data_IF_891542650577
#
_entry.id   IF_891542650577
#
_cell.length_a   1.000
_cell.length_b   1.000
_cell.length_c   1.000
_cell.angle_alpha   90.00
_cell.angle_beta   90.00
_cell.angle_gamma   90.00
#
_symmetry.space_group_name_H-M   'P 1'
#
loop_
_entity.id
_entity.type
_entity.pdbx_description
1 polymer ?
#
# COMPACT_ATOMS: atom_id res chain seq x y z
N UNK A 1 13.16 -41.19 -56.44
CA UNK A 1 13.09 -40.10 -56.07
C UNK A 1 12.00 -39.10 -55.48
N UNK A 2 10.63 -39.76 -55.32
CA UNK A 2 9.22 -39.44 -55.06
C UNK A 2 9.22 -39.09 -53.68
N UNK A 3 10.44 -40.01 -52.86
CA UNK A 3 10.07 -39.93 -51.71
C UNK A 3 10.94 -38.87 -50.91
N UNK A 4 11.58 -37.94 -51.53
CA UNK A 4 12.33 -36.55 -50.89
C UNK A 4 11.22 -35.72 -51.00
N UNK A 5 10.32 -35.73 -51.84
CA UNK A 5 9.82 -34.31 -52.20
C UNK A 5 8.19 -34.63 -51.29
N UNK A 6 8.37 -36.13 -51.13
CA UNK A 6 6.88 -36.24 -49.81
C UNK A 6 7.37 -35.73 -48.46
N UNK A 7 8.71 -35.68 -48.09
CA UNK A 7 9.15 -35.71 -46.77
C UNK A 7 9.67 -34.45 -46.81
N UNK A 8 9.90 -33.16 -47.33
CA UNK A 8 9.96 -31.91 -47.75
C UNK A 8 8.61 -31.38 -47.18
N UNK A 9 7.68 -32.23 -47.82
CA UNK A 9 5.90 -31.54 -47.97
C UNK A 9 5.66 -32.24 -46.45
N UNK A 10 5.84 -33.28 -45.52
CA UNK A 10 5.76 -33.29 -44.44
C UNK A 10 6.09 -32.07 -43.38
N UNK A 11 7.60 -32.23 -43.77
CA UNK A 11 8.26 -31.14 -43.17
C UNK A 11 8.07 -29.88 -42.72
N UNK A 12 7.29 -29.32 -43.97
CA UNK A 12 6.65 -27.98 -44.35
C UNK A 12 5.41 -27.91 -43.57
N UNK A 13 4.44 -28.41 -43.96
CA UNK A 13 3.03 -28.77 -43.26
C UNK A 13 3.46 -28.92 -41.53
N UNK A 14 4.56 -29.72 -40.85
CA UNK A 14 4.65 -29.25 -39.37
C UNK A 14 5.01 -28.09 -39.12
N UNK A 15 5.78 -27.67 -39.13
CA UNK A 15 6.59 -26.02 -39.56
C UNK A 15 5.44 -25.21 -39.78
N UNK A 16 4.30 -25.27 -40.40
CA UNK A 16 3.19 -24.13 -40.26
C UNK A 16 2.51 -24.42 -39.40
N UNK A 17 2.14 -25.79 -39.16
CA UNK A 17 1.06 -26.05 -37.70
C UNK A 17 1.97 -25.78 -37.03
N UNK A 18 2.99 -25.82 -36.38
CA UNK A 18 3.99 -25.06 -35.24
C UNK A 18 4.09 -23.67 -35.10
N UNK A 19 4.40 -23.48 -36.21
CA UNK A 19 3.61 -21.45 -36.18
C UNK A 19 2.09 -20.83 -36.04
N UNK A 20 1.51 -21.83 -36.39
CA UNK A 20 0.06 -21.35 -36.11
C UNK A 20 -0.41 -21.85 -34.76
N UNK A 21 0.29 -22.89 -34.05
CA UNK A 21 0.17 -22.93 -32.56
C UNK A 21 0.54 -22.22 -32.03
N UNK A 22 1.67 -21.51 -31.96
CA UNK A 22 2.75 -20.48 -31.68
C UNK A 22 1.86 -18.85 -31.73
N UNK A 23 1.51 -18.68 -32.31
CA UNK A 23 0.69 -17.47 -32.95
C UNK A 23 -0.96 -17.34 -32.03
N UNK A 24 -1.60 -18.78 -32.54
CA UNK A 24 -2.82 -19.01 -30.96
C UNK A 24 -2.21 -18.88 -29.79
N UNK A 25 -0.97 -19.46 -28.52
CA UNK A 25 -0.83 -19.01 -27.89
C UNK A 25 -0.60 -17.37 -27.65
N UNK A 26 0.20 -17.08 -28.38
CA UNK A 26 0.68 -15.49 -28.34
C UNK A 26 -0.70 -14.87 -28.50
N UNK A 27 -1.92 -15.16 -29.10
CA UNK A 27 -2.99 -14.37 -28.87
C UNK A 27 -3.64 -14.30 -28.08
N UNK A 28 -3.72 -15.70 -27.59
CA UNK A 28 -4.19 -15.81 -26.11
C UNK A 28 -3.90 -14.91 -24.89
N UNK A 29 -2.43 -15.12 -25.11
CA UNK A 29 -1.43 -14.20 -23.74
C UNK A 29 -1.66 -12.77 -23.98
N UNK A 30 -1.51 -12.30 -25.17
CA UNK A 30 -2.04 -10.80 -25.33
C UNK A 30 -3.39 -10.59 -25.07
N UNK A 31 -4.65 -11.35 -25.57
CA UNK A 31 -6.21 -11.36 -24.85
C UNK A 31 -6.41 -11.47 -23.53
N UNK A 32 -5.49 -12.34 -22.84
CA UNK A 32 -5.69 -12.28 -21.18
C UNK A 32 -5.28 -10.71 -20.36
N UNK A 33 -4.10 -10.24 -21.18
CA UNK A 33 -4.03 -8.73 -20.71
C UNK A 33 -5.10 -8.07 -20.66
N UNK A 34 -5.58 -7.73 -21.78
CA UNK A 34 -6.55 -7.01 -22.21
C UNK A 34 -8.08 -7.16 -21.41
N UNK A 35 -7.76 -8.47 -20.94
CA UNK A 35 -9.56 -8.19 -20.03
C UNK A 35 -9.19 -8.49 -18.65
N UNK A 36 -8.30 -7.60 -18.32
CA UNK A 36 -8.21 -6.54 -16.78
C UNK A 36 -8.96 -5.68 -16.79
N UNK A 37 -9.90 -5.44 -15.93
CA UNK A 37 -10.84 -4.31 -15.73
C UNK A 37 -10.18 -3.20 -15.19
N UNK A 38 -8.95 -3.01 -15.10
CA UNK A 38 -8.11 -1.54 -14.27
C UNK A 38 -7.41 -0.29 -15.17
N UNK A 39 -7.16 0.34 -14.81
CA UNK A 39 -6.72 1.57 -15.01
C UNK A 39 -6.43 2.32 -13.61
N UNK A 40 -5.23 3.11 -14.14
CA UNK A 40 -4.23 3.90 -13.56
C UNK A 40 -5.11 4.95 -12.84
N UNK A 41 -4.93 5.15 -11.31
CA UNK A 41 -5.48 5.85 -10.96
C UNK A 41 -4.79 7.32 -10.84
N UNK A 42 -5.16 8.41 -11.48
CA UNK A 42 -4.25 9.81 -11.52
C UNK A 42 -3.28 10.29 -10.69
N UNK A 43 -3.75 10.11 -9.42
CA UNK A 43 -2.78 10.16 -8.12
C UNK A 43 -2.74 9.61 -7.34
N UNK A 44 -2.20 9.48 -6.48
CA UNK A 44 -2.03 8.35 -5.22
C UNK A 44 -2.70 9.13 -3.96
N UNK A 45 -2.10 10.69 -4.11
CA UNK A 45 -2.21 11.46 -2.53
C UNK A 45 -3.85 12.70 -3.18
N UNK A 46 -5.00 12.72 -1.99
CA UNK A 46 -5.46 13.64 -2.22
C UNK A 46 -4.98 15.11 -2.29
N UNK A 47 -5.24 16.52 -2.93
CA UNK A 47 -4.03 17.99 -2.32
C UNK A 47 -4.03 18.02 -1.22
N UNK A 48 -4.87 17.55 -0.03
CA UNK A 48 -4.44 17.93 1.32
C UNK A 48 -3.35 17.04 1.78
N UNK A 49 -3.54 15.77 1.70
CA UNK A 49 -2.57 14.68 2.13
C UNK A 49 -1.38 15.11 1.32
N UNK A 50 -1.21 15.68 0.11
CA UNK A 50 0.27 15.86 -0.95
C UNK A 50 0.46 17.05 -0.23
N UNK A 51 -0.05 18.30 0.29
CA UNK A 51 0.56 19.37 0.92
C UNK A 51 0.65 19.09 1.97
N UNK A 52 0.40 18.40 2.87
CA UNK A 52 0.95 17.67 3.97
C UNK A 52 2.01 16.93 4.35
N UNK A 53 2.23 16.22 3.51
CA UNK A 53 3.41 15.31 3.23
C UNK A 53 4.53 16.40 2.32
N UNK A 54 4.14 17.25 1.44
CA UNK A 54 5.66 18.09 1.02
C UNK A 54 5.95 18.53 2.56
N UNK A 55 5.14 19.01 3.04
CA UNK A 55 5.73 20.05 4.57
C UNK A 55 6.31 18.96 5.59
N UNK A 56 5.39 17.66 5.80
CA UNK A 56 6.21 17.16 7.21
C UNK A 56 7.83 16.51 6.05
N UNK A 57 7.80 16.18 5.09
CA UNK A 57 9.02 15.71 4.35
C UNK A 57 10.58 17.41 4.72
N UNK A 58 9.85 18.33 4.57
CA UNK A 58 10.51 19.29 4.81
C UNK A 58 10.98 19.56 6.10
N UNK A 59 10.14 19.61 6.83
CA UNK A 59 10.47 19.82 8.71
C UNK A 59 10.92 18.22 8.93
N UNK A 60 11.04 17.17 8.78
CA UNK A 60 11.36 16.18 8.71
C UNK A 60 13.51 16.20 8.39
N UNK A 61 13.44 17.11 7.78
CA UNK A 61 14.92 17.23 7.49
C UNK A 61 15.71 15.76 7.42
N UNK A 62 15.17 14.70 6.72
CA UNK A 62 15.84 13.72 6.37
C UNK A 62 16.07 12.81 7.56
N UNK A 63 15.51 13.15 8.82
CA UNK A 63 15.45 12.52 10.00
C UNK A 63 14.92 11.24 10.26
N UNK A 64 13.51 11.25 8.85
CA UNK A 64 12.72 10.04 8.28
C UNK A 64 12.16 9.82 7.28
N UNK A 65 11.71 8.67 7.03
CA UNK A 65 11.24 8.46 5.06
C UNK A 65 10.29 7.89 5.47
N UNK A 66 9.43 9.07 4.58
CA UNK A 66 7.61 8.95 4.86
C UNK A 66 7.50 7.84 3.52
N UNK A 67 6.16 6.77 4.49
CA UNK A 67 5.38 6.26 3.20
C UNK A 67 4.09 6.54 3.58
N UNK A 68 3.81 6.87 1.87
CA UNK A 68 2.31 6.97 2.14
C UNK A 68 1.27 5.43 1.87
N UNK A 69 0.11 5.81 2.41
CA UNK A 69 -1.17 4.82 1.91
C UNK A 69 -0.52 3.43 2.32
N UNK A 70 -0.17 3.21 3.44
CA UNK A 70 0.49 1.93 4.19
C UNK A 70 -0.52 0.98 4.27
N UNK A 71 -0.55 -0.24 4.27
CA UNK A 71 -1.56 -1.24 4.76
C UNK A 71 -1.08 -1.41 6.22
N UNK A 72 -2.27 -1.29 7.39
CA UNK A 72 -2.03 -1.97 8.53
C UNK A 72 -1.25 -3.37 8.69
N UNK A 73 -1.78 -4.43 7.60
CA UNK A 73 -1.19 -5.52 8.20
C UNK A 73 0.23 -5.43 7.61
N UNK A 74 0.54 -4.45 7.03
CA UNK A 74 2.82 -4.71 6.39
C UNK A 74 2.93 -3.87 7.38
N UNK A 75 2.60 -3.39 8.87
CA UNK A 75 3.25 -2.47 9.94
C UNK A 75 2.75 -3.25 11.43
N UNK A 76 2.01 -4.22 11.10
CA UNK A 76 1.35 -4.61 12.33
C UNK A 76 1.53 -6.17 12.40
N UNK A 77 1.65 -7.02 12.80
CA UNK A 77 1.33 -8.62 13.03
C UNK A 77 0.28 -9.01 13.64
N UNK A 78 -0.24 -9.97 13.66
CA UNK A 78 -1.24 -10.77 14.60
C UNK A 78 -0.43 -11.51 15.28
N UNK A 79 -0.37 -11.46 17.12
CA UNK A 79 0.47 -12.28 17.87
C UNK A 79 0.47 -13.76 18.00
N UNK A 80 1.19 -14.15 17.83
CA UNK A 80 1.37 -15.74 18.08
C UNK A 80 0.32 -16.45 19.04
N UNK A 81 0.13 -17.40 19.24
CA UNK A 81 -0.76 -18.69 20.43
C UNK A 81 -2.06 -18.40 19.82
N UNK A 82 -2.30 -17.80 18.83
CA UNK A 82 -4.21 -17.64 18.48
C UNK A 82 -4.12 -18.76 17.62
N UNK A 83 -5.41 -19.80 18.04
CA UNK A 83 -6.06 -20.71 17.29
C UNK A 83 -6.17 -20.07 15.85
N UNK A 84 -6.16 -20.78 14.73
CA UNK A 84 -6.33 -20.70 13.13
C UNK A 84 -7.32 -19.82 12.90
N UNK A 85 -8.63 -20.12 13.14
CA UNK A 85 -9.73 -19.07 12.71
C UNK A 85 -9.84 -17.87 13.41
N UNK A 86 -9.64 -17.60 14.81
CA UNK A 86 -9.23 -16.22 15.51
C UNK A 86 -8.21 -15.69 14.77
N UNK A 87 -7.04 -16.10 14.32
CA UNK A 87 -6.18 -15.72 13.64
C UNK A 87 -6.29 -14.96 12.40
N UNK A 88 -6.91 -15.59 11.37
CA UNK A 88 -7.00 -15.65 10.36
C UNK A 88 -8.67 -14.12 10.48
N UNK A 89 -9.16 -13.99 11.39
CA UNK A 89 -10.33 -13.05 11.62
C UNK A 89 -9.70 -11.54 11.98
N UNK A 90 -8.50 -12.11 12.69
CA UNK A 90 -7.51 -10.97 13.03
C UNK A 90 -6.65 -10.28 11.87
N UNK A 91 -6.37 -11.36 11.16
CA UNK A 91 -5.76 -10.53 10.23
C UNK A 91 -6.24 -9.78 9.22
N UNK A 92 -7.77 -10.77 8.63
CA UNK A 92 -8.87 -9.64 7.81
C UNK A 92 -9.26 -8.52 8.15
N UNK A 93 -9.51 -8.37 9.69
CA UNK A 93 -9.39 -6.77 10.13
C UNK A 93 -8.62 -5.92 9.76
N UNK A 94 -7.29 -6.09 9.81
CA UNK A 94 -6.15 -5.29 9.55
C UNK A 94 -5.36 -5.29 7.74
N UNK A 95 -5.86 -6.31 7.27
CA UNK A 95 -5.33 -6.17 5.68
C UNK A 95 -6.23 -5.28 4.68
N UNK A 96 -7.15 -5.06 5.14
CA UNK A 96 -8.00 -4.24 4.27
C UNK A 96 -8.05 -2.47 4.65
N UNK A 97 -7.42 -2.48 6.05
CA UNK A 97 -7.32 -0.95 6.50
C UNK A 97 -5.89 -0.45 6.09
N UNK A 98 -5.76 0.99 5.94
CA UNK A 98 -4.40 1.71 5.54
C UNK A 98 -4.17 2.70 6.55
N UNK A 99 -3.24 2.94 6.79
CA UNK A 99 -2.92 4.34 7.44
C UNK A 99 -2.34 5.44 6.34
N UNK A 100 -2.82 6.54 6.45
CA UNK A 100 -2.30 7.84 5.83
C UNK A 100 -0.35 7.99 5.51
N UNK A 101 0.18 8.53 6.16
CA UNK A 101 1.26 8.20 6.62
C UNK A 101 2.13 7.69 7.74
N UNK A 102 3.27 6.83 7.17
CA UNK A 102 3.84 6.17 8.27
C UNK A 102 5.48 6.73 8.16
N UNK A 103 5.66 7.24 9.33
CA UNK A 103 7.09 7.40 9.59
C UNK A 103 8.01 6.20 9.86
N UNK A 104 8.98 6.24 8.91
CA UNK A 104 10.41 5.00 9.65
C UNK A 104 11.63 5.91 9.82
N UNK A 105 12.45 5.11 10.11
CA UNK A 105 13.88 5.69 10.69
C UNK A 105 14.35 5.38 9.21
N UNK A 106 15.34 6.48 8.44
CA UNK A 106 16.10 5.89 7.42
C UNK A 106 16.66 5.37 6.84
N UNK A 107 17.75 4.69 7.56
CA UNK A 107 18.11 3.25 7.66
C UNK A 107 17.89 2.19 7.96
N UNK A 108 17.37 1.60 8.86
CA UNK A 108 16.32 0.91 8.88
C UNK A 108 14.90 0.15 8.54
N UNK A 109 14.42 1.54 8.00
CA UNK A 109 13.71 1.38 7.55
C UNK A 109 11.91 0.72 9.01
N UNK A 110 12.63 0.46 9.91
CA UNK A 110 11.75 0.38 11.33
C UNK A 110 10.65 1.63 11.46
N UNK A 111 9.71 1.25 11.65
CA UNK A 111 8.07 2.23 12.03
C UNK A 111 8.47 2.60 13.07
N UNK A 112 8.17 4.25 12.75
CA UNK A 112 8.50 4.50 14.46
C UNK A 112 7.04 5.37 14.56
N UNK A 113 6.46 5.97 13.99
CA UNK A 113 5.02 6.80 14.03
C UNK A 113 4.23 6.62 12.92
N UNK A 114 3.00 6.93 13.24
CA UNK A 114 1.93 6.85 11.87
C UNK A 114 1.35 8.12 11.93
N UNK A 115 0.73 8.27 11.14
CA UNK A 115 0.45 10.11 11.17
C UNK A 115 -0.68 9.72 10.22
N UNK A 116 -2.02 10.16 11.03
CA UNK A 116 -3.67 10.61 10.09
C UNK A 116 -3.72 11.74 10.13
N UNK A 117 -4.36 11.70 8.85
CA UNK A 117 -4.88 13.24 8.80
C UNK A 117 -6.78 13.02 8.62
N UNK A 118 -6.93 13.64 9.67
CA UNK A 118 -8.24 13.62 10.05
C UNK A 118 -9.25 14.63 8.89
N UNK A 119 -10.27 14.40 8.31
CA UNK A 119 -11.38 15.54 7.19
C UNK A 119 -12.29 15.70 8.58
N UNK A 120 -12.70 16.80 8.98
CA UNK A 120 -13.49 17.42 9.82
C UNK A 120 -14.77 17.73 9.06
N UNK A 121 -15.16 16.98 7.87
CA UNK A 121 -16.28 17.34 7.14
C UNK A 121 -16.93 16.10 7.71
N UNK A 122 -16.93 14.58 7.94
CA UNK A 122 -17.60 13.38 8.08
C UNK A 122 -17.68 12.99 9.22
N UNK A 123 -18.53 13.31 10.48
CA UNK A 123 -19.05 12.76 11.29
C UNK A 123 -19.70 11.39 11.28
N UNK A 124 -19.45 10.55 10.48
CA UNK A 124 -20.96 9.46 10.72
C UNK A 124 -19.91 8.17 11.71
N UNK A 125 -20.60 7.77 12.37
CA UNK A 125 -20.52 6.29 13.78
C UNK A 125 -19.97 5.47 12.65
N UNK A 126 -19.59 4.75 11.67
CA UNK A 126 -19.39 3.74 11.26
C UNK A 126 -17.12 4.20 11.14
N UNK A 127 -17.69 5.85 10.85
CA UNK A 127 -15.95 6.06 10.93
C UNK A 127 -15.23 5.90 12.09
N UNK A 128 -16.11 6.91 12.87
CA UNK A 128 -15.54 6.54 14.64
C UNK A 128 -15.04 5.01 15.28
N UNK A 129 -15.79 4.13 14.82
CA UNK A 129 -15.46 3.06 15.01
C UNK A 129 -14.00 1.96 14.11
N UNK A 130 -14.32 2.89 12.83
CA UNK A 130 -12.91 2.56 12.36
C UNK A 130 -11.55 2.69 12.90
N UNK A 131 -11.66 3.93 12.93
CA UNK A 131 -10.63 5.27 13.61
C UNK A 131 -10.02 4.32 14.70
N UNK A 132 -11.13 4.23 15.59
CA UNK A 132 -10.98 3.59 17.24
C UNK A 132 -10.04 2.40 16.76
N UNK A 133 -10.31 1.30 15.88
CA UNK A 133 -9.91 -0.12 15.68
C UNK A 133 -8.36 0.42 15.42
N UNK A 134 -8.01 1.16 14.53
CA UNK A 134 -6.85 1.56 13.72
C UNK A 134 -5.78 1.93 15.08
N UNK A 135 -6.20 3.01 15.91
CA UNK A 135 -5.99 3.36 17.05
C UNK A 135 -5.31 2.43 18.04
N UNK A 136 -6.38 1.37 18.40
CA UNK A 136 -5.91 0.57 19.35
C UNK A 136 -5.23 -0.86 18.54
N UNK A 137 -5.27 -0.94 17.62
CA UNK A 137 -4.26 -1.49 17.00
C UNK A 137 -3.02 -1.22 16.98
N UNK A 138 -2.70 -0.06 16.83
CA UNK A 138 -0.75 0.70 16.69
C UNK A 138 -0.69 0.60 18.05
N UNK A 139 -1.80 0.98 19.19
CA UNK A 139 -1.09 0.80 20.71
C UNK A 139 -1.03 -0.25 21.11
N UNK A 140 -1.31 -1.14 20.44
CA UNK A 140 -1.38 -2.50 21.22
C UNK A 140 0.04 -2.70 21.02
N UNK A 141 0.21 -2.02 19.38
CA UNK A 141 1.61 -3.03 18.53
C UNK A 141 2.88 -2.11 18.82
N UNK A 142 2.52 -1.21 20.18
CA UNK A 142 3.63 -0.49 20.73
C UNK A 142 3.79 0.95 19.83
N UNK A 143 3.16 1.06 18.66
CA UNK A 143 3.55 2.26 17.09
C UNK A 143 2.65 3.49 17.83
N UNK A 144 3.07 4.54 18.32
CA UNK A 144 2.58 5.85 18.15
C UNK A 144 1.53 6.45 17.01
N UNK A 145 0.62 6.93 17.05
CA UNK A 145 -0.49 7.62 16.10
C UNK A 145 -0.53 8.68 16.25
N UNK A 146 -0.31 10.03 15.78
CA UNK A 146 -1.14 10.75 15.74
C UNK A 146 -2.28 11.64 14.74
N UNK A 147 -3.03 12.22 15.43
CA UNK A 147 -4.33 12.71 14.35
C UNK A 147 -4.09 14.42 14.38
N UNK A 148 -4.14 14.74 12.65
CA UNK A 148 -3.77 15.82 12.48
C UNK A 148 -5.10 16.65 11.51
N UNK A 149 -5.47 17.67 12.02
CA UNK A 149 -6.95 18.26 11.38
C UNK A 149 -6.18 18.25 9.99
N UNK A 150 -7.16 17.82 8.81
CA UNK A 150 -7.01 18.24 7.66
C UNK A 150 -6.81 19.59 7.92
N UNK A 151 -6.37 20.73 6.82
CA UNK A 151 -6.27 22.22 6.44
C UNK A 151 -5.87 22.18 5.37
N UNK A 152 -6.20 23.36 4.33
CA UNK A 152 -5.57 24.10 2.99
C UNK A 152 -4.15 24.00 2.81
N UNK A 153 -3.24 24.74 3.89
CA UNK A 153 -2.07 24.58 3.94
C UNK A 153 -1.60 24.40 5.41
N UNK A 154 -0.37 23.94 5.85
CA UNK A 154 0.47 23.93 6.81
C UNK A 154 1.92 24.70 6.85
N UNK A 155 1.76 24.93 8.19
CA UNK A 155 3.11 26.01 8.15
C UNK A 155 4.37 24.75 8.56
N UNK A 156 5.99 25.14 8.62
CA UNK A 156 6.93 24.37 9.09
C UNK A 156 6.28 24.23 10.61
N UNK A 157 5.97 25.03 11.33
CA UNK A 157 5.84 25.24 12.82
C UNK A 157 4.41 24.58 13.74
N UNK A 158 3.58 24.38 12.68
CA UNK A 158 2.67 23.01 12.80
C UNK A 158 3.31 21.81 12.91
N UNK A 159 4.11 21.91 12.10
CA UNK A 159 4.52 20.46 11.85
C UNK A 159 5.92 20.09 12.99
N UNK A 160 6.32 21.04 13.32
CA UNK A 160 7.60 20.93 14.50
C UNK A 160 7.16 20.46 15.67
N UNK A 161 5.78 21.36 15.49
CA UNK A 161 4.78 20.89 16.83
C UNK A 161 4.50 19.20 16.87
N UNK A 162 4.23 18.53 15.99
CA UNK A 162 3.44 17.48 15.98
C UNK A 162 4.96 16.63 16.30
N UNK A 163 6.72 16.85 15.74
CA UNK A 163 7.89 15.77 16.10
C UNK A 163 8.00 16.08 17.67
N UNK A 164 7.89 17.29 17.75
CA UNK A 164 7.50 17.43 19.54
C UNK A 164 6.90 16.86 20.41
N UNK A 165 5.74 16.69 20.22
CA UNK A 165 4.78 15.26 20.40
C UNK A 165 4.96 14.30 20.48
N UNK A 166 5.47 13.90 19.81
CA UNK A 166 6.18 12.48 19.07
C UNK A 166 7.19 12.17 19.88
N UNK A 167 8.26 12.93 19.83
CA UNK A 167 9.78 13.02 21.21
C UNK A 167 9.01 12.04 22.05
N UNK A 168 8.08 13.24 22.74
CA UNK A 168 7.49 13.09 24.23
C UNK A 168 7.01 11.57 24.44
N UNK A 169 6.07 11.47 23.40
CA UNK A 169 5.51 9.98 23.43
C UNK A 169 6.26 8.60 23.36
N UNK A 170 7.64 8.98 22.55
CA UNK A 170 8.54 7.47 22.11
C UNK A 170 9.25 7.73 23.43
N UNK A 171 9.32 8.67 24.59
CA UNK A 171 9.95 8.49 25.85
C UNK A 171 9.43 7.90 26.98
N UNK A 172 7.93 7.66 26.56
CA UNK A 172 7.39 7.14 27.72
C UNK A 172 6.74 5.11 27.37
#
# INVERSE_FOLDING_TARGET
MPNSLLSLAVVVILLLAIAAVIKIVLRQKTQRVQNYPYEKEPVLFSPAERSFLGVLEQAGNGRYRFMGKVRLADIVRVKNGMNKSARQTALNKIQSKHVDIVACDPASLSVQFVVELDDSSHSQSKRKNRDEFVDNTLRAAGIPIIHVTAKKAYSLQDIQGIFSQMEIALKQ
#
